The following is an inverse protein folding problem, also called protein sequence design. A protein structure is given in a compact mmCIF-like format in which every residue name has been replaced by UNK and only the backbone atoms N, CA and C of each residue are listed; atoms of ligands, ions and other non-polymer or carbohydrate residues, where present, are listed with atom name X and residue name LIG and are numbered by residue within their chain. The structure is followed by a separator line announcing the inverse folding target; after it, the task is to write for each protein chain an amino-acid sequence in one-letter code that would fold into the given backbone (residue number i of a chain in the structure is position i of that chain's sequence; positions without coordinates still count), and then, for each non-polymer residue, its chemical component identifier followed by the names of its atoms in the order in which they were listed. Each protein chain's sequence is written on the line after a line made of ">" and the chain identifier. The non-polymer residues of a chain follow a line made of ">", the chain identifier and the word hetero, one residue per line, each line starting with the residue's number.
data_IF_923108596638
#
_entry.id   IF_923108596638
#
_cell.length_a   1.000
_cell.length_b   1.000
_cell.length_c   1.000
_cell.angle_alpha   90.00
_cell.angle_beta   90.00
_cell.angle_gamma   90.00
#
_symmetry.space_group_name_H-M   'P 1'
#
loop_
_entity.id
_entity.type
_entity.pdbx_description
1 polymer ?
#
# COMPACT_ATOMS: atom_id res chain seq x y z
N UNK A 1 -21.47 5.01 -8.95
CA UNK A 1 -21.12 5.21 -9.74
C UNK A 1 -19.42 4.59 -9.57
N UNK A 2 -18.89 3.49 -10.03
CA UNK A 2 -17.28 3.17 -9.99
C UNK A 2 -16.85 4.42 -11.10
N UNK A 3 -15.87 5.42 -10.55
CA UNK A 3 -15.42 5.56 -11.78
C UNK A 3 -14.41 4.88 -11.95
N UNK A 4 -14.00 4.38 -13.83
CA UNK A 4 -12.84 4.04 -14.29
C UNK A 4 -12.03 4.08 -14.01
N UNK A 5 -10.80 3.26 -13.13
CA UNK A 5 -9.80 3.72 -12.60
C UNK A 5 -8.68 3.42 -14.14
N UNK A 6 -7.77 4.74 -14.29
CA UNK A 6 -7.47 4.11 -16.09
C UNK A 6 -6.45 2.90 -15.92
N UNK A 7 -6.16 2.48 -14.74
CA UNK A 7 -5.13 1.23 -15.15
C UNK A 7 -5.60 0.11 -15.25
N UNK A 8 -7.22 0.01 -15.30
CA UNK A 8 -8.36 -1.21 -15.69
C UNK A 8 -8.92 -0.72 -16.60
N UNK A 9 -9.04 0.21 -17.48
CA UNK A 9 -9.73 1.02 -18.38
C UNK A 9 -9.50 -0.29 -19.84
N UNK A 10 -8.54 -0.32 -20.03
CA UNK A 10 -7.75 -1.50 -20.72
C UNK A 10 -7.13 -2.69 -20.62
N UNK A 11 -7.03 -3.65 -21.19
CA UNK A 11 -6.07 -4.59 -21.11
C UNK A 11 -4.97 -4.22 -20.89
N UNK A 12 -3.55 -4.77 -20.96
CA UNK A 12 -2.90 -3.90 -20.60
C UNK A 12 -2.03 -3.96 -21.82
N UNK A 13 -2.16 -5.08 -22.79
CA UNK A 13 -1.79 -5.55 -23.93
C UNK A 13 -2.27 -4.36 -25.10
N UNK A 14 -2.96 -3.78 -25.04
CA UNK A 14 -3.65 -2.53 -25.90
C UNK A 14 -2.07 -1.37 -25.66
N UNK A 15 -1.61 -1.55 -25.23
CA UNK A 15 -0.16 -0.42 -24.74
C UNK A 15 0.97 -0.70 -25.49
N UNK A 16 0.61 -1.92 -26.21
CA UNK A 16 2.25 -2.16 -27.49
C UNK A 16 1.88 -1.52 -28.02
N UNK A 17 3.43 -1.43 -29.03
CA UNK A 17 3.53 -0.26 -29.94
C UNK A 17 3.27 -0.98 -31.36
N UNK A 18 2.77 -0.04 -31.91
CA UNK A 18 2.85 -0.40 -33.60
C UNK A 18 3.53 -0.29 -34.38
N UNK A 19 3.87 -0.97 -35.16
CA UNK A 19 4.65 -0.97 -36.49
C UNK A 19 3.77 -0.34 -37.37
N UNK A 20 4.57 0.59 -37.96
CA UNK A 20 4.06 0.94 -39.95
C UNK A 20 4.87 1.30 -40.04
N UNK A 21 4.75 0.72 -41.69
CA UNK A 21 5.76 1.15 -42.91
C UNK A 21 4.63 1.50 -44.01
N UNK A 22 5.13 2.74 -44.14
CA UNK A 22 4.73 3.16 -46.00
C UNK A 22 5.23 2.41 -46.79
N UNK A 23 4.10 1.67 -47.47
CA UNK A 23 4.48 0.73 -48.68
C UNK A 23 4.41 1.73 -49.83
N UNK A 24 4.46 2.61 -49.81
CA UNK A 24 4.23 3.23 -51.10
C UNK A 24 5.00 3.74 -51.62
N UNK A 25 5.69 2.91 -53.10
CA UNK A 25 6.67 3.02 -54.04
C UNK A 25 7.40 2.40 -53.98
N UNK A 26 7.46 0.86 -53.58
CA UNK A 26 8.48 -0.04 -53.42
C UNK A 26 8.50 -1.07 -54.45
N UNK A 27 7.98 -0.85 -56.16
CA UNK A 27 8.35 -1.07 -56.95
C UNK A 27 9.29 -0.52 -57.74
N UNK A 28 9.79 1.01 -57.35
CA UNK A 28 11.15 1.53 -58.41
C UNK A 28 12.90 0.97 -57.87
N UNK A 29 13.21 0.36 -59.10
CA UNK A 29 14.19 -0.33 -58.78
C UNK A 29 15.63 0.08 -57.50
N UNK A 30 15.43 1.76 -57.96
CA UNK A 30 16.45 1.98 -56.69
C UNK A 30 15.96 2.46 -55.20
N UNK A 31 14.93 1.65 -55.43
CA UNK A 31 14.25 1.32 -53.67
C UNK A 31 14.69 0.02 -52.82
N UNK A 32 15.79 -0.47 -54.48
CA UNK A 32 16.07 -2.19 -53.38
C UNK A 32 16.81 -1.98 -52.26
N UNK A 33 17.38 -0.23 -51.86
CA UNK A 33 18.51 -0.33 -50.80
C UNK A 33 17.34 0.24 -49.68
N UNK A 34 16.23 0.50 -50.14
CA UNK A 34 15.26 0.54 -49.03
C UNK A 34 14.72 -0.83 -48.11
N UNK A 35 14.77 -1.57 -48.83
CA UNK A 35 14.30 -3.11 -48.45
C UNK A 35 15.44 -3.29 -46.91
N UNK A 36 16.59 -3.29 -47.30
CA UNK A 36 17.68 -3.46 -46.03
C UNK A 36 17.37 -2.35 -44.61
N UNK A 37 16.96 -0.90 -45.34
CA UNK A 37 17.00 -0.06 -44.01
C UNK A 37 15.06 -0.50 -43.58
N UNK A 38 14.36 -0.86 -44.20
CA UNK A 38 13.03 -1.39 -43.35
C UNK A 38 13.82 -2.59 -42.55
N UNK A 39 14.17 -3.47 -43.25
CA UNK A 39 14.86 -5.05 -42.55
C UNK A 39 15.53 -4.19 -41.24
N UNK A 40 16.49 -3.23 -40.84
CA UNK A 40 17.15 -2.66 -39.84
C UNK A 40 15.85 -2.04 -38.78
N UNK A 41 14.79 -1.49 -39.60
CA UNK A 41 13.88 -0.82 -39.04
C UNK A 41 12.72 -1.67 -38.37
N UNK A 42 12.76 -2.57 -38.66
CA UNK A 42 11.84 -3.80 -38.37
C UNK A 42 12.83 -4.49 -36.89
N UNK A 43 13.42 -4.95 -37.27
CA UNK A 43 14.45 -4.88 -35.96
C UNK A 43 14.99 -4.76 -35.35
N UNK A 44 15.01 -3.36 -35.17
CA UNK A 44 15.06 -2.33 -34.18
C UNK A 44 13.43 -2.11 -33.12
N UNK A 45 12.25 -1.93 -34.15
CA UNK A 45 10.97 -2.15 -33.76
C UNK A 45 10.73 -3.22 -32.74
N UNK A 46 11.40 -4.41 -33.21
CA UNK A 46 11.20 -5.65 -32.40
C UNK A 46 11.96 -5.62 -31.22
N UNK A 47 13.16 -4.92 -30.90
CA UNK A 47 14.07 -4.49 -29.62
C UNK A 47 13.39 -3.52 -28.89
N UNK A 48 12.58 -2.89 -29.57
CA UNK A 48 12.02 -1.90 -28.97
C UNK A 48 11.04 -2.30 -28.14
N UNK A 49 9.90 -3.21 -29.01
CA UNK A 49 8.84 -3.55 -28.56
C UNK A 49 9.16 -4.43 -27.31
N UNK A 50 10.01 -5.37 -27.44
CA UNK A 50 10.46 -6.06 -26.43
C UNK A 50 10.90 -5.86 -25.16
N UNK A 51 11.81 -4.57 -24.93
CA UNK A 51 11.74 -4.07 -24.27
C UNK A 51 10.91 -3.03 -23.52
N UNK A 52 9.77 -2.66 -24.16
CA UNK A 52 8.62 -1.87 -23.85
C UNK A 52 8.04 -2.82 -23.26
N UNK A 53 7.55 -3.85 -23.47
CA UNK A 53 6.56 -5.18 -22.77
C UNK A 53 7.11 -5.11 -22.03
N UNK A 54 8.47 -5.58 -21.34
CA UNK A 54 9.16 -5.74 -20.18
C UNK A 54 8.57 -4.87 -19.19
N UNK A 55 9.05 -3.11 -19.81
CA UNK A 55 8.95 -1.89 -18.87
C UNK A 55 7.28 -1.92 -18.82
N UNK A 56 6.43 -2.51 -19.90
CA UNK A 56 4.62 -2.32 -19.39
C UNK A 56 4.38 -3.14 -18.16
N UNK A 57 4.97 -4.23 -18.09
CA UNK A 57 4.42 -5.23 -17.01
C UNK A 57 5.36 -5.20 -15.68
N UNK A 58 6.46 -4.50 -15.91
CA UNK A 58 7.15 -4.25 -14.82
C UNK A 58 6.74 -2.88 -13.88
N UNK A 59 6.24 -2.06 -14.66
CA UNK A 59 5.42 -0.72 -14.49
C UNK A 59 4.17 -0.79 -13.90
N UNK A 60 3.34 -2.18 -14.05
CA UNK A 60 1.90 -2.46 -13.67
C UNK A 60 1.93 -3.47 -12.33
N UNK A 61 3.34 -3.83 -12.63
CA UNK A 61 3.52 -4.93 -11.40
C UNK A 61 3.77 -3.76 -10.26
N UNK A 62 4.90 -2.71 -10.43
CA UNK A 62 5.33 -1.69 -9.32
C UNK A 62 3.60 -1.24 -8.96
N UNK A 63 3.07 -0.62 -9.66
CA UNK A 63 1.57 0.11 -9.15
C UNK A 63 1.08 -1.00 -8.75
N UNK A 64 1.03 -2.60 -8.75
CA UNK A 64 -0.26 -3.28 -8.45
C UNK A 64 0.46 -3.45 -6.40
N UNK A 65 2.44 -3.90 -6.54
CA UNK A 65 2.74 -3.75 -5.16
C UNK A 65 2.28 -2.83 -4.33
N UNK A 66 2.40 -1.19 -5.11
CA UNK A 66 2.36 -0.21 -4.07
C UNK A 66 0.75 0.01 -3.54
N UNK A 67 -0.23 -0.21 -5.12
CA UNK A 67 -1.55 0.06 -4.27
C UNK A 67 -2.13 -1.31 -3.23
N UNK A 68 -1.45 -2.72 -3.23
CA UNK A 68 -0.91 -3.50 -2.41
C UNK A 68 -0.59 -3.16 -0.73
N UNK A 69 0.77 -2.38 -0.78
CA UNK A 69 0.79 -1.92 0.33
C UNK A 69 0.38 -1.04 1.05
N UNK A 70 -0.38 -0.22 0.27
CA UNK A 70 -1.29 0.88 0.71
C UNK A 70 -2.53 -0.02 1.59
N UNK A 71 -3.13 -0.61 0.96
CA UNK A 71 -3.98 -2.06 1.97
C UNK A 71 -3.70 -2.16 2.74
N UNK A 72 -4.29 -1.99 4.02
CA UNK A 72 -3.86 -1.98 5.60
C UNK A 72 -4.48 -3.69 6.30
N UNK A 73 -4.52 -4.74 5.17
CA UNK A 73 -4.73 -5.90 5.97
C UNK A 73 -3.49 -6.50 6.22
N UNK A 74 -2.78 -6.80 5.46
CA UNK A 74 -1.40 -6.99 6.04
C UNK A 74 -0.98 -6.14 7.55
N UNK A 75 -1.04 -4.79 7.12
CA UNK A 75 -0.35 -4.65 8.50
C UNK A 75 -1.46 -4.54 9.81
N UNK A 76 -2.74 -4.95 9.56
CA UNK A 76 -4.02 -5.46 10.55
C UNK A 76 -3.73 -6.55 10.92
N UNK A 77 -3.32 -7.47 9.97
CA UNK A 77 -2.88 -8.90 10.42
C UNK A 77 -2.02 -9.09 11.50
N UNK A 78 -0.91 -8.14 11.21
CA UNK A 78 0.82 -7.77 11.99
C UNK A 78 0.13 -7.42 13.17
N UNK A 79 -0.66 -6.60 13.06
CA UNK A 79 -1.24 -5.90 14.63
C UNK A 79 -2.01 -6.60 15.59
N UNK A 80 -2.60 -7.60 14.80
CA UNK A 80 -3.30 -8.29 15.60
C UNK A 80 -2.30 -9.17 15.81
N UNK A 81 -1.63 -10.10 15.34
CA UNK A 81 -0.55 -10.73 15.72
C UNK A 81 0.42 -10.74 16.97
N UNK A 82 0.74 -8.85 16.79
CA UNK A 82 2.14 -8.83 17.75
C UNK A 82 0.72 -8.38 19.47
N UNK A 83 -0.48 -8.01 18.95
CA UNK A 83 -1.32 -7.80 20.18
C UNK A 83 -1.72 -9.35 20.91
N UNK A 84 -1.77 -10.55 20.16
CA UNK A 84 -1.81 -12.05 20.33
C UNK A 84 -0.79 -12.62 21.39
N UNK A 85 0.59 -12.29 20.67
CA UNK A 85 1.63 -12.18 21.34
C UNK A 85 1.67 -11.80 22.73
N UNK A 86 1.21 -10.73 22.76
CA UNK A 86 2.03 -10.30 23.96
C UNK A 86 0.52 -10.77 24.93
N UNK A 87 -0.68 -10.72 24.17
CA UNK A 87 -1.51 -11.85 25.80
C UNK A 87 -0.93 -13.21 25.96
N UNK A 88 -0.54 -13.45 25.03
CA UNK A 88 0.41 -15.13 25.37
C UNK A 88 1.81 -15.46 26.04
N UNK A 89 2.74 -14.24 25.57
CA UNK A 89 3.73 -14.11 26.68
C UNK A 89 3.30 -13.82 28.00
N UNK A 90 2.56 -12.74 28.43
CA UNK A 90 2.10 -11.95 29.41
C UNK A 90 1.48 -13.21 30.44
N UNK A 91 0.62 -14.48 29.57
CA UNK A 91 -0.92 -14.86 29.94
C UNK A 91 -1.51 -14.05 30.35
N UNK A 92 -2.24 -12.85 30.20
CA UNK A 92 -3.50 -12.37 30.68
C UNK A 92 -4.08 -11.81 29.45
N UNK A 93 -5.33 -12.56 29.51
CA UNK A 93 -6.51 -12.48 28.23
C UNK A 93 -7.79 -11.84 28.82
N UNK A 94 -8.54 -11.01 28.11
CA UNK A 94 -10.01 -10.99 28.40
C UNK A 94 -10.64 -11.69 29.47
N UNK A 95 -10.25 -13.23 29.15
CA UNK A 95 -10.77 -14.48 29.83
C UNK A 95 -10.30 -14.65 31.24
N UNK A 96 -9.60 -14.16 31.46
CA UNK A 96 -8.36 -14.17 32.98
C UNK A 96 -6.56 -14.54 32.82
N UNK A 97 -6.32 -15.06 33.75
CA UNK A 97 -4.67 -15.30 34.06
C UNK A 97 -4.50 -16.42 33.41
N UNK A 98 -3.01 -16.78 32.64
CA UNK A 98 -2.67 -17.83 32.54
C UNK A 98 -2.13 -18.14 33.16
N UNK A 99 -1.53 -19.55 34.10
CA UNK A 99 0.03 -19.61 34.55
C UNK A 99 1.06 -19.82 34.02
N UNK A 100 1.10 -20.20 32.72
CA UNK A 100 2.16 -20.30 31.48
C UNK A 100 2.82 -18.91 31.00
N UNK A 101 1.62 -17.61 31.95
CA UNK A 101 2.52 -16.23 31.18
C UNK A 101 3.18 -15.82 32.51
N UNK A 102 4.55 -15.31 32.21
CA UNK A 102 5.34 -14.06 33.05
C UNK A 102 4.71 -13.34 34.22
N UNK A 103 3.36 -12.64 33.46
CA UNK A 103 2.80 -11.90 34.15
C UNK A 103 2.34 -12.75 35.51
N UNK A 104 2.17 -13.28 35.72
CA UNK A 104 1.48 -13.73 37.18
C UNK A 104 2.72 -14.31 38.24
N UNK A 105 3.73 -14.72 37.11
CA UNK A 105 5.05 -15.02 38.10
C UNK A 105 5.69 -13.45 38.83
N UNK A 106 5.77 -13.12 37.94
CA UNK A 106 6.06 -11.14 38.15
C UNK A 106 5.70 -10.65 39.28
N UNK A 107 4.11 -10.89 38.73
CA UNK A 107 2.86 -10.21 40.15
C UNK A 107 3.12 -10.71 41.56
N UNK A 108 3.28 -12.53 41.60
CA UNK A 108 3.37 -12.92 42.82
C UNK A 108 4.71 -12.01 43.57
N UNK A 109 6.17 -11.65 43.39
CA UNK A 109 7.11 -11.32 43.48
C UNK A 109 6.75 -9.73 43.78
N UNK A 110 6.01 -8.76 42.97
CA UNK A 110 5.63 -7.95 43.59
C UNK A 110 4.63 -7.89 44.18
N UNK A 111 3.78 -8.57 44.88
CA UNK A 111 3.11 -9.28 46.17
C UNK A 111 4.05 -9.08 46.97
N UNK A 112 4.63 -9.79 46.94
CA UNK A 112 5.54 -10.34 48.21
C UNK A 112 6.18 -8.86 48.81
N UNK A 113 7.00 -8.10 47.74
CA UNK A 113 7.71 -7.07 47.85
C UNK A 113 6.92 -5.71 48.85
N UNK A 114 5.51 -5.70 48.12
CA UNK A 114 4.51 -4.78 48.34
C UNK A 114 3.92 -4.88 49.90
N UNK A 115 3.82 -6.12 49.93
CA UNK A 115 3.98 -7.16 51.52
C UNK A 115 4.70 -6.72 52.67
N UNK A 116 5.75 -7.03 52.09
CA UNK A 116 6.64 -6.34 52.94
C UNK A 116 6.92 -5.40 53.37
N UNK A 117 6.66 -4.26 52.54
CA UNK A 117 6.79 -2.53 52.76
C UNK A 117 5.20 -2.35 53.69
N UNK A 118 4.17 -2.71 53.19
CA UNK A 118 2.66 -2.99 53.36
C UNK A 118 3.04 -3.16 55.23
N UNK A 119 3.64 -4.42 55.40
CA UNK A 119 4.14 -4.99 56.97
C UNK A 119 4.57 -4.19 57.71
N UNK A 120 6.24 -3.35 57.15
CA UNK A 120 6.53 -2.58 57.69
C UNK A 120 6.03 -1.79 58.32
N UNK A 121 5.80 -0.94 57.48
CA UNK A 121 4.82 0.65 57.20
C UNK A 121 3.58 0.52 58.26
N UNK A 122 2.81 -0.50 58.40
CA UNK A 122 1.83 -0.64 58.89
C UNK A 122 1.89 -1.06 60.59
N UNK A 123 2.55 -2.43 60.74
CA UNK A 123 3.02 -3.08 61.74
C UNK A 123 3.92 -2.28 62.84
N UNK A 124 5.39 -1.84 62.04
CA UNK A 124 6.16 -1.65 62.79
C UNK A 124 5.92 -0.28 62.88
N UNK A 125 6.34 1.04 61.83
CA UNK A 125 6.04 2.14 62.09
C UNK A 125 4.97 2.54 62.36
N UNK A 126 3.78 2.13 62.11
CA UNK A 126 2.11 2.60 62.69
C UNK A 126 1.52 3.36 62.11
N UNK A 127 1.96 3.33 60.50
CA UNK A 127 1.23 4.46 59.64
C UNK A 127 0.49 3.81 59.00
N UNK A 128 -0.37 3.53 59.35
CA UNK A 128 -1.43 2.82 58.50
C UNK A 128 -2.17 3.66 57.10
N UNK A 129 -1.84 4.54 57.37
CA UNK A 129 -2.75 5.64 56.07
C UNK A 129 -1.42 5.79 55.10
N UNK A 130 -0.36 5.15 55.54
CA UNK A 130 0.65 5.37 54.22
C UNK A 130 0.19 3.66 53.45
N UNK A 131 0.64 2.55 54.36
CA UNK A 131 0.49 1.27 54.36
C UNK A 131 -0.96 0.94 53.08
N UNK A 132 -2.02 1.63 53.47
CA UNK A 132 -3.22 1.51 52.85
C UNK A 132 -3.04 2.44 51.15
N UNK A 133 -2.36 3.27 51.37
CA UNK A 133 -1.93 4.09 50.01
C UNK A 133 -1.21 3.42 49.35
N UNK A 134 -0.59 2.70 49.51
CA UNK A 134 0.49 1.44 48.86
C UNK A 134 0.04 0.71 48.38
N UNK A 135 -1.68 -0.35 49.20
CA UNK A 135 -1.89 -1.48 48.69
C UNK A 135 -2.82 -0.46 47.53
N UNK A 136 -3.70 0.46 48.09
CA UNK A 136 -4.83 1.28 46.79
C UNK A 136 -4.11 1.16 45.46
N UNK A 137 -2.59 2.23 45.44
CA UNK A 137 -2.00 2.31 44.64
C UNK A 137 -1.47 1.19 44.05
N UNK A 138 -1.03 -0.34 44.12
CA UNK A 138 -0.96 -1.31 44.03
C UNK A 138 -2.05 -2.12 42.91
N UNK A 139 -3.06 -1.72 43.86
CA UNK A 139 -4.28 -2.65 43.22
C UNK A 139 -4.69 -1.45 41.87
N UNK A 140 -4.61 -0.60 41.87
CA UNK A 140 -4.98 0.56 40.81
C UNK A 140 -3.77 0.14 39.24
N UNK A 141 -2.69 0.18 40.18
CA UNK A 141 -1.50 0.26 38.81
C UNK A 141 -1.62 -1.42 38.31
N UNK A 142 -1.90 -2.81 39.29
CA UNK A 142 -2.23 -4.02 38.82
C UNK A 142 -3.45 -3.81 38.29
N UNK A 143 -4.52 -3.19 38.06
CA UNK A 143 -5.53 -3.40 37.60
C UNK A 143 -5.50 -3.13 36.18
N UNK A 144 -4.83 -1.48 35.84
CA UNK A 144 -4.51 -0.58 34.65
C UNK A 144 -3.77 -1.72 34.08
N UNK A 145 -3.04 -2.16 34.40
CA UNK A 145 -1.75 -3.09 34.14
C UNK A 145 -2.47 -4.27 33.09
N UNK A 146 -2.89 -5.21 34.03
CA UNK A 146 -3.44 -5.95 33.62
C UNK A 146 -4.80 -6.14 32.10
N UNK A 147 -5.83 -4.99 32.46
CA UNK A 147 -6.53 -4.48 31.19
C UNK A 147 -5.84 -4.06 30.31
N UNK A 148 -4.44 -3.45 30.28
CA UNK A 148 -3.79 -2.88 29.34
C UNK A 148 -3.33 -3.84 28.24
N UNK A 149 -2.73 -4.86 28.58
CA UNK A 149 -2.35 -6.25 28.61
C UNK A 149 -3.58 -6.71 27.62
N UNK A 150 -4.94 -7.14 28.53
CA UNK A 150 -5.84 -8.03 28.05
C UNK A 150 -6.69 -7.38 26.90
N UNK A 151 -6.05 -6.01 26.92
CA UNK A 151 -6.92 -5.41 25.26
C UNK A 151 -6.18 -5.42 24.11
N UNK A 152 -4.46 -5.55 24.84
CA UNK A 152 -3.40 -5.14 23.24
C UNK A 152 -3.32 -5.09 22.35
N UNK A 153 -4.12 -6.45 21.57
CA UNK A 153 -4.89 -6.30 20.34
C UNK A 153 -5.44 -5.48 20.06
N UNK A 154 -6.73 -5.04 20.52
CA UNK A 154 -7.55 -3.92 20.03
C UNK A 154 -7.21 -2.51 20.27
N UNK A 155 -5.69 -2.60 21.03
CA UNK A 155 -5.46 -1.03 21.23
C UNK A 155 -4.13 -1.06 19.86
N UNK A 156 -3.70 -1.81 19.65
CA UNK A 156 -2.32 -2.19 18.51
C UNK A 156 -3.60 -1.64 17.28
N UNK A 157 -4.37 -2.59 17.03
CA UNK A 157 -5.44 -2.26 16.12
C UNK A 157 -5.47 -0.78 15.74
N UNK A 158 -6.43 -0.24 17.05
CA UNK A 158 -6.92 1.17 16.92
C UNK A 158 -5.98 2.05 16.71
N UNK A 159 -4.55 1.84 17.07
CA UNK A 159 -3.26 2.87 16.84
C UNK A 159 -3.17 2.55 15.65
N UNK A 160 -3.24 1.41 14.71
CA UNK A 160 -2.57 1.29 13.85
C UNK A 160 -3.98 1.96 12.51
N UNK A 161 -5.61 1.71 13.04
CA UNK A 161 -6.45 2.37 12.16
C UNK A 161 -6.02 3.72 12.13
N UNK A 162 -5.81 4.58 13.18
CA UNK A 162 -5.74 5.72 13.40
C UNK A 162 -5.03 6.25 12.64
N UNK A 163 -3.66 5.35 12.32
CA UNK A 163 -2.08 5.85 12.03
C UNK A 163 -2.19 5.98 10.54
N UNK A 164 -3.03 5.25 9.65
CA UNK A 164 -3.84 4.54 8.64
C UNK A 164 -4.76 5.91 8.30
N UNK A 165 -5.34 6.09 8.46
CA UNK A 165 -6.36 7.26 8.75
C UNK A 165 -5.39 8.79 8.52
N UNK A 166 -4.37 9.30 9.10
CA UNK A 166 -3.65 10.08 9.03
C UNK A 166 -2.79 9.75 7.39
N UNK A 167 -2.45 8.42 7.58
CA UNK A 167 -1.67 8.51 5.86
C UNK A 167 -2.72 8.91 4.71
N UNK A 168 -3.50 8.03 4.91
CA UNK A 168 -4.85 8.25 3.95
C UNK A 168 -5.19 9.29 3.47
N UNK A 169 -5.24 10.54 4.83
CA UNK A 169 -5.76 11.94 4.84
C UNK A 169 -4.41 12.48 4.15
N UNK A 170 -3.29 12.28 4.67
CA UNK A 170 -2.06 13.03 4.23
C UNK A 170 -2.13 12.88 2.45
N UNK A 171 -2.11 11.34 2.17
CA UNK A 171 -1.76 11.35 1.06
C UNK A 171 -3.04 12.04 -0.47
N UNK A 172 -4.59 12.28 0.51
CA UNK A 172 -5.41 12.81 -0.26
C UNK A 172 -5.02 14.04 -0.54
N UNK A 173 -4.54 15.11 0.38
CA UNK A 173 -4.25 15.99 0.51
C UNK A 173 -3.31 16.24 -0.41
N UNK A 174 -2.22 15.01 -0.42
CA UNK A 174 -0.94 15.14 -1.33
C UNK A 174 -1.54 15.07 -3.10
N UNK A 175 -2.50 14.45 -3.16
CA UNK A 175 -3.02 13.90 -4.64
C UNK A 175 -3.90 15.62 -5.32
N UNK A 176 -4.62 15.74 -4.19
CA UNK A 176 -5.40 16.88 -4.70
C UNK A 176 -3.96 17.97 -4.87
N UNK A 177 -3.41 18.41 -4.17
CA UNK A 177 -2.60 19.39 -4.82
C UNK A 177 -1.64 19.02 -5.90
N UNK A 178 -0.98 17.68 -5.69
CA UNK A 178 -0.89 17.16 -7.42
C UNK A 178 -1.23 17.07 -8.72
N UNK A 179 -2.20 16.82 -8.24
CA UNK A 179 -3.07 16.51 -9.90
C UNK A 179 -4.82 17.55 -8.97
N UNK A 180 -4.66 18.41 -9.25
CA UNK A 180 -5.80 19.49 -9.33
C UNK A 180 -7.07 19.14 -9.88
N UNK A 181 -6.29 18.46 -11.25
CA UNK A 181 -7.22 18.39 -12.29
C UNK A 181 -8.10 17.03 -12.90
N UNK A 182 -7.72 16.12 -12.08
CA UNK A 182 -7.99 14.73 -11.89
C UNK A 182 -9.42 14.98 -11.77
N UNK A 183 -10.14 13.31 -12.47
CA UNK A 183 -11.58 13.45 -11.77
C UNK A 183 -11.42 12.22 -11.18
N UNK A 184 -11.36 13.08 -9.37
CA UNK A 184 -11.06 12.42 -8.41
C UNK A 184 -12.63 12.32 -7.20
N UNK A 185 -13.57 12.50 -8.36
CA UNK A 185 -14.99 12.62 -7.64
C UNK A 185 -15.33 10.62 -7.25
N UNK A 186 -14.65 10.35 -6.35
CA UNK A 186 -15.43 8.98 -5.96
C UNK A 186 -14.19 8.04 -6.00
N UNK A 187 -12.90 8.12 -6.30
CA UNK A 187 -11.79 7.50 -6.05
C UNK A 187 -11.05 6.94 -5.00
N UNK A 188 -10.76 6.14 -4.62
CA UNK A 188 -9.85 5.95 -3.31
C UNK A 188 -8.25 6.94 -4.07
N UNK A 189 -7.94 7.29 -2.32
CA UNK A 189 -6.82 7.90 -2.89
C UNK A 189 -5.30 6.88 -3.35
N UNK A 190 -5.43 5.74 -2.78
CA UNK A 190 -4.80 5.30 -3.12
C UNK A 190 -5.03 4.38 -4.97
N UNK A 191 -6.23 4.40 -5.09
CA UNK A 191 -6.46 4.02 -6.66
C UNK A 191 -6.34 5.02 -7.57
N UNK A 192 -6.12 6.56 -6.91
CA UNK A 192 -5.34 7.64 -7.80
C UNK A 192 -3.87 7.59 -7.68
N UNK A 193 -3.58 6.89 -6.71
CA UNK A 193 -1.71 6.76 -6.96
C UNK A 193 -1.20 6.00 -7.95
N UNK A 194 -2.30 4.96 -8.10
CA UNK A 194 -2.52 4.00 -9.18
C UNK A 194 -2.57 4.42 -10.59
N UNK A 195 -3.27 5.28 -10.65
CA UNK A 195 -3.53 5.84 -11.95
C UNK A 195 -2.42 6.64 -12.30
N UNK A 196 -2.33 8.11 -11.05
CA UNK A 196 -1.05 8.30 -11.66
C UNK A 196 0.07 7.55 -12.06
N UNK A 197 0.69 6.51 -11.27
CA UNK A 197 1.77 5.81 -11.58
C UNK A 197 1.07 5.45 -12.86
N UNK A 198 0.16 4.69 -13.23
CA UNK A 198 -0.16 4.06 -15.17
C UNK A 198 0.03 5.28 -15.76
N UNK A 199 -0.56 6.43 -15.52
CA UNK A 199 -0.19 7.42 -16.36
C UNK A 199 1.10 7.64 -16.94
N UNK A 200 2.12 7.98 -15.69
CA UNK A 200 3.67 8.40 -16.37
C UNK A 200 4.21 7.58 -16.60
N UNK A 201 4.38 6.05 -15.94
CA UNK A 201 4.90 5.06 -16.13
C UNK A 201 4.47 4.26 -17.30
N UNK A 202 3.46 4.10 -18.29
CA UNK A 202 2.51 3.39 -19.14
C UNK A 202 2.24 4.36 -20.22
N UNK A 203 0.97 5.44 -20.01
CA UNK A 203 0.54 6.06 -21.40
C UNK A 203 1.14 7.01 -21.71
N UNK A 204 1.66 8.22 -20.67
CA UNK A 204 2.31 8.99 -21.36
C UNK A 204 3.77 8.62 -22.50
N UNK A 205 4.70 7.43 -21.65
CA UNK A 205 5.73 6.98 -22.57
C UNK A 205 5.39 6.21 -23.89
N UNK A 206 4.03 5.59 -23.78
CA UNK A 206 3.43 5.40 -24.83
C UNK A 206 2.85 6.01 -26.07
N UNK A 207 2.31 6.93 -25.48
CA UNK A 207 2.68 7.87 -26.50
C UNK A 207 3.33 8.92 -27.35
N UNK A 208 4.69 8.89 -26.15
CA UNK A 208 5.46 9.26 -26.96
C UNK A 208 6.00 8.65 -28.21
N UNK A 209 5.97 7.62 -27.85
CA UNK A 209 6.48 6.46 -28.69
C UNK A 209 5.35 6.25 -29.91
N UNK A 210 4.38 6.09 -29.78
CA UNK A 210 3.51 5.57 -30.92
C UNK A 210 3.29 7.09 -31.69
N UNK A 211 2.97 8.46 -31.03
CA UNK A 211 2.66 9.42 -31.66
C UNK A 211 3.50 10.32 -31.86
N UNK A 212 4.97 10.49 -31.04
CA UNK A 212 6.03 11.71 -31.05
C UNK A 212 5.47 12.54 -30.08
N UNK A 213 4.31 12.43 -29.32
CA UNK A 213 3.84 13.68 -28.16
C UNK A 213 2.98 12.81 -27.55
N UNK A 214 3.34 13.51 -26.05
CA UNK A 214 2.62 12.45 -24.96
C UNK A 214 1.05 13.87 -24.72
N UNK A 215 0.91 14.94 -25.29
CA UNK A 215 -0.73 15.75 -25.25
C UNK A 215 -1.24 15.33 -25.79
N UNK A 216 -2.29 14.31 -25.50
CA UNK A 216 -3.61 13.84 -26.03
C UNK A 216 -4.71 15.14 -27.00
N UNK A 217 -4.40 16.20 -26.14
CA UNK A 217 -5.48 17.68 -27.07
C UNK A 217 -4.92 17.53 -28.73
N UNK A 218 -3.37 17.55 -28.29
CA UNK A 218 -2.85 17.29 -29.83
C UNK A 218 -2.82 16.14 -30.74
N UNK A 219 -2.67 15.46 -30.02
CA UNK A 219 -2.99 14.34 -30.40
C UNK A 219 -4.27 13.56 -31.47
N UNK A 220 -5.32 14.12 -30.74
CA UNK A 220 -6.77 14.10 -31.18
C UNK A 220 -7.15 12.22 -29.66
N UNK A 221 -8.04 13.07 -28.76
CA UNK A 221 -8.81 11.83 -27.72
C UNK A 221 -9.06 10.73 -28.52
N UNK A 222 -9.62 11.15 -29.92
CA UNK A 222 -11.03 10.00 -30.36
C UNK A 222 -9.74 9.13 -31.25
N UNK A 223 -8.69 9.26 -31.72
CA UNK A 223 -7.98 8.45 -31.77
C UNK A 223 -6.89 7.57 -31.37
N UNK A 224 -6.82 8.40 -29.83
CA UNK A 224 -5.66 7.89 -28.65
C UNK A 224 -7.15 6.29 -28.35
N UNK A 225 -8.28 7.15 -28.27
CA UNK A 225 -8.97 5.71 -28.04
C UNK A 225 -9.03 4.65 -28.99
N UNK A 226 -9.10 5.20 -29.90
CA UNK A 226 -9.61 4.51 -31.33
C UNK A 226 -8.12 2.98 -30.68
N UNK A 227 -7.42 3.59 -31.05
CA UNK A 227 -6.10 2.50 -31.22
C UNK A 227 -5.93 2.05 -29.75
N UNK A 228 -6.12 2.25 -28.60
CA UNK A 228 -5.80 2.11 -27.29
C UNK A 228 -7.20 0.49 -26.94
N UNK A 229 -8.05 1.73 -27.63
CA UNK A 229 -9.43 -0.03 -28.18
C UNK A 229 -9.48 -0.90 -28.66
N UNK A 230 -8.68 -1.25 -29.86
CA UNK A 230 -7.91 -2.15 -30.53
C UNK A 230 -7.56 -2.89 -29.85
N UNK A 231 -8.43 -4.19 -29.79
CA UNK A 231 -7.55 -5.23 -29.88
C UNK A 231 -6.85 -6.05 -30.72
N UNK A 232 -5.28 -6.62 -29.98
CA UNK A 232 -3.85 -6.81 -31.00
C UNK A 232 -4.71 -8.11 -31.83
N UNK A 233 -5.80 -8.36 -31.58
CA UNK A 233 -6.71 -10.03 -32.84
C UNK A 233 -7.12 -9.50 -33.14
N UNK A 234 -7.20 -8.09 -33.71
CA UNK A 234 -8.21 -7.55 -34.15
C UNK A 234 -7.68 -6.28 -35.92
N UNK A 235 -6.01 -6.83 -36.41
CA UNK A 235 -5.24 -6.59 -36.82
C UNK A 235 -4.68 -7.39 -37.60
#
# INVERSE_FOLDING_TARGET
>A
VNADNLYSKYPLSNYQLDFYVDNSWSWLPWNWLDGIGKSVQYGLYCITNFVWTISLYLSNATGYVVQEAYKLDFINDMADSIGKSIQTLAGVTENGFSSTGFYVGFLLLIILVVGMYVAYTGLIKRETSKALHAVINFVVVFVLSASFIAYAPDYIKKINEFSSDISTASLDLGTKIMLPNSDSEGKDSVDLIRDSLFSIQVEQPWLLLQFGNSNTEEIGADRVEALVSASPEDE
#
